data_IF_273335719997
#
_entry.id   IF_273335719997
#
_cell.length_a   1.000
_cell.length_b   1.000
_cell.length_c   1.000
_cell.angle_alpha   90.00
_cell.angle_beta   90.00
_cell.angle_gamma   90.00
#
_symmetry.space_group_name_H-M   'P 1'
#
loop_
_entity.id
_entity.type
_entity.pdbx_description
1 polymer ?
#
# COMPACT_ATOMS: atom_id res chain seq x y z
N UNK A 1 -28.38 -5.62 5.81
CA UNK A 1 -28.18 -4.12 4.91
C UNK A 1 -27.86 -4.43 3.41
N UNK A 2 -28.20 -3.61 2.81
CA UNK A 2 -28.12 -3.52 1.14
C UNK A 2 -26.92 -3.32 0.92
N UNK A 3 -25.21 -3.99 0.57
CA UNK A 3 -24.61 -3.87 0.13
C UNK A 3 -24.69 -3.25 -1.34
N UNK A 4 -24.78 -2.04 -1.18
CA UNK A 4 -24.21 -1.02 -2.49
C UNK A 4 -23.40 -1.46 -3.40
N UNK A 5 -22.92 -2.51 -4.02
CA UNK A 5 -21.91 -3.25 -4.82
C UNK A 5 -21.67 -2.07 -5.81
N UNK A 6 -20.99 -0.76 -5.23
CA UNK A 6 -20.28 0.08 -6.19
C UNK A 6 -19.08 -0.46 -7.24
N UNK A 7 -19.45 -0.09 -8.30
CA UNK A 7 -18.52 -0.85 -9.59
C UNK A 7 -16.77 -0.58 -8.75
N UNK A 8 -15.66 -1.50 -8.51
CA UNK A 8 -14.67 -1.65 -8.44
C UNK A 8 -13.65 -1.41 -9.53
N UNK A 9 -12.94 -0.52 -9.60
CA UNK A 9 -11.98 -0.63 -10.45
C UNK A 9 -10.39 -1.10 -9.87
N UNK A 10 -9.63 -2.13 -10.52
CA UNK A 10 -8.42 -1.83 -9.51
C UNK A 10 -7.55 -1.74 -10.83
N UNK A 11 -6.34 -1.64 -10.78
CA UNK A 11 -5.13 -1.22 -10.90
C UNK A 11 -3.50 -1.91 -10.55
N UNK A 12 -2.99 -2.69 -11.07
CA UNK A 12 -1.76 -3.57 -10.66
C UNK A 12 -0.45 -2.78 -11.12
N UNK A 13 0.39 -1.59 -10.47
CA UNK A 13 1.46 -1.55 -11.01
C UNK A 13 2.70 -2.16 -10.59
N UNK A 14 3.36 -3.14 -11.28
CA UNK A 14 4.69 -3.49 -10.63
C UNK A 14 5.62 -3.01 -10.85
N UNK A 15 6.32 -2.50 -10.02
CA UNK A 15 7.47 -1.81 -9.63
C UNK A 15 9.03 -2.29 -10.09
N UNK A 16 9.00 -3.45 -10.41
CA UNK A 16 10.05 -3.65 -11.06
C UNK A 16 10.20 -3.35 -12.88
N UNK A 17 8.91 -3.10 -12.90
CA UNK A 17 8.80 -2.40 -14.79
C UNK A 17 8.90 -1.13 -15.02
N UNK A 18 9.42 -0.51 -13.69
CA UNK A 18 9.03 0.82 -13.98
C UNK A 18 10.70 1.94 -13.79
N UNK A 19 10.76 2.30 -13.99
CA UNK A 19 11.82 3.13 -14.28
C UNK A 19 11.59 4.47 -13.01
N UNK A 20 12.36 4.23 -11.79
CA UNK A 20 12.09 4.89 -10.41
C UNK A 20 13.10 5.64 -10.25
N UNK A 21 13.96 6.34 -10.64
CA UNK A 21 15.15 6.74 -10.15
C UNK A 21 14.81 6.90 -8.58
N UNK A 22 16.01 7.12 -8.07
CA UNK A 22 16.52 7.59 -6.38
C UNK A 22 16.34 9.42 -6.39
N UNK A 23 15.69 9.72 -5.67
CA UNK A 23 15.26 11.01 -5.40
C UNK A 23 14.17 11.35 -3.94
N UNK A 24 13.70 12.71 -4.08
CA UNK A 24 12.41 13.07 -3.30
C UNK A 24 11.37 13.15 -4.01
N UNK A 25 11.60 14.31 -5.21
CA UNK A 25 10.95 15.26 -5.75
C UNK A 25 9.77 14.19 -6.73
N UNK A 26 9.43 15.38 -7.26
CA UNK A 26 7.96 14.55 -7.87
C UNK A 26 8.65 14.25 -9.16
N UNK A 27 9.74 14.37 -9.94
CA UNK A 27 10.76 13.86 -11.07
C UNK A 27 12.08 14.26 -10.68
N UNK A 28 12.45 12.87 -11.16
CA UNK A 28 14.28 12.81 -10.85
C UNK A 28 14.99 12.46 -12.22
N UNK A 29 13.79 12.25 -12.83
CA UNK A 29 14.67 12.11 -14.61
C UNK A 29 13.60 12.46 -15.79
N UNK A 30 13.93 12.57 -17.46
CA UNK A 30 12.89 13.01 -18.01
C UNK A 30 12.10 11.25 -18.41
N UNK A 31 12.57 10.23 -18.48
CA UNK A 31 11.98 8.95 -18.68
C UNK A 31 11.61 8.59 -16.94
N UNK A 32 11.33 9.44 -16.20
CA UNK A 32 11.20 8.79 -14.49
C UNK A 32 9.54 8.31 -14.58
N UNK A 33 9.59 7.08 -14.27
CA UNK A 33 7.40 6.65 -14.46
C UNK A 33 6.99 7.11 -13.06
N UNK A 34 7.71 7.48 -12.22
CA UNK A 34 7.39 8.41 -10.55
C UNK A 34 6.05 9.10 -10.74
N UNK A 35 6.18 10.12 -11.63
CA UNK A 35 5.09 11.39 -11.84
C UNK A 35 3.82 10.54 -12.28
N UNK A 36 3.41 9.74 -13.60
CA UNK A 36 2.10 8.75 -13.60
C UNK A 36 1.85 7.88 -12.42
N UNK A 37 2.58 7.53 -11.54
CA UNK A 37 2.74 6.26 -10.19
C UNK A 37 1.99 6.99 -9.30
N UNK A 38 2.33 8.67 -9.36
CA UNK A 38 2.00 9.23 -8.18
C UNK A 38 0.75 10.25 -8.26
N UNK A 39 0.50 10.40 -9.85
CA UNK A 39 -1.05 10.42 -10.39
C UNK A 39 -1.94 9.41 -10.00
N UNK A 40 -1.88 8.42 -10.12
CA UNK A 40 -2.44 7.01 -10.18
C UNK A 40 -2.99 6.74 -8.58
N UNK A 41 -1.91 7.18 -8.13
CA UNK A 41 -1.83 7.03 -6.32
C UNK A 41 -3.06 8.41 -5.48
N UNK A 42 -2.72 9.80 -6.20
CA UNK A 42 -3.26 10.70 -6.41
C UNK A 42 -4.95 10.71 -6.39
N UNK A 43 -5.36 9.57 -7.46
CA UNK A 43 -6.63 9.47 -8.34
C UNK A 43 -7.32 8.36 -7.30
N UNK A 44 -6.54 6.91 -6.60
CA UNK A 44 -7.10 5.87 -5.99
C UNK A 44 -7.54 6.34 -4.45
N UNK A 45 -9.03 5.62 -4.56
CA UNK A 45 -9.59 5.87 -2.80
C UNK A 45 -8.53 4.83 -2.55
N UNK A 46 -8.40 3.97 -2.36
CA UNK A 46 -7.56 2.32 -1.64
C UNK A 46 -6.12 2.17 -2.58
N UNK A 47 -5.14 2.42 -1.76
CA UNK A 47 -3.39 2.17 -1.64
C UNK A 47 -3.50 0.94 -1.13
N UNK A 48 -2.77 -0.23 -1.58
CA UNK A 48 -2.17 -1.01 -1.71
C UNK A 48 -0.97 -1.54 -1.88
N UNK A 49 -0.04 -1.38 -0.38
CA UNK A 49 1.16 -1.83 -0.84
C UNK A 49 2.06 -3.22 -1.01
N UNK A 50 2.25 -4.23 -1.84
CA UNK A 50 2.60 -4.97 -1.69
C UNK A 50 4.15 -5.37 -2.06
N UNK A 51 4.86 -6.18 -0.80
CA UNK A 51 6.40 -6.47 -1.07
C UNK A 51 6.64 -7.49 -0.56
N UNK A 52 7.43 -8.29 -1.11
CA UNK A 52 8.22 -9.40 -0.16
C UNK A 52 8.85 -8.95 1.37
N UNK A 53 9.36 -10.24 1.52
CA UNK A 53 10.43 -9.96 3.26
C UNK A 53 12.06 -9.99 2.43
N UNK A 54 12.75 -9.00 2.74
CA UNK A 54 14.44 -9.53 2.25
C UNK A 54 14.71 -9.04 3.55
N UNK A 55 15.68 -9.89 3.88
CA UNK A 55 16.51 -9.82 5.19
C UNK A 55 15.31 -9.36 6.60
N UNK A 56 14.50 -9.50 7.37
CA UNK A 56 13.82 -8.86 7.88
C UNK A 56 12.88 -7.34 7.52
N UNK A 57 12.99 -7.09 6.39
CA UNK A 57 12.66 -5.81 5.48
C UNK A 57 11.99 -5.89 4.59
N UNK A 58 11.28 -5.12 4.02
CA UNK A 58 10.56 -4.70 2.48
C UNK A 58 11.92 -4.47 1.29
N UNK A 59 11.53 -4.86 0.20
CA UNK A 59 12.11 -5.03 -0.86
C UNK A 59 12.84 -3.11 -0.85
N UNK A 60 13.98 -3.31 -1.40
CA UNK A 60 14.46 -2.02 -1.77
C UNK A 60 13.61 -1.03 -3.04
N UNK A 61 12.82 -2.12 -3.35
CA UNK A 61 11.84 -0.97 -4.24
C UNK A 61 10.89 -0.55 -3.82
N UNK A 62 10.18 -1.30 -2.58
CA UNK A 62 9.06 -0.95 -1.40
C UNK A 62 10.02 0.54 -0.84
N UNK A 63 11.09 0.40 -0.78
CA UNK A 63 11.22 1.33 -0.11
C UNK A 63 11.63 2.71 -0.72
N UNK A 64 12.06 2.79 -1.87
CA UNK A 64 12.46 3.47 -2.73
C UNK A 64 10.95 4.33 -3.51
N UNK A 65 10.06 3.62 -3.60
CA UNK A 65 8.69 4.17 -3.61
C UNK A 65 7.86 5.16 -1.79
N UNK A 66 8.17 4.36 -0.95
CA UNK A 66 8.55 5.44 0.09
C UNK A 66 9.03 6.56 0.02
N UNK A 67 10.19 6.46 -0.49
CA UNK A 67 11.23 7.66 -0.40
C UNK A 67 10.22 9.02 -1.48
N UNK A 68 9.98 8.39 -2.81
CA UNK A 68 9.51 9.02 -3.45
C UNK A 68 8.34 9.62 -3.35
N UNK A 69 7.03 9.09 -1.97
CA UNK A 69 6.22 9.86 -1.59
C UNK A 69 6.43 11.13 -0.59
N UNK A 70 7.46 11.28 -0.32
CA UNK A 70 8.03 12.50 0.18
C UNK A 70 7.32 13.93 -0.61
N UNK A 71 7.37 13.66 -2.06
CA UNK A 71 6.74 14.43 -3.14
C UNK A 71 5.85 14.57 -3.04
N UNK A 72 4.61 13.95 -2.01
CA UNK A 72 3.29 14.66 -1.47
C UNK A 72 3.13 15.48 -0.01
N UNK A 73 4.90 14.99 0.59
CA UNK A 73 4.44 16.29 1.28
C UNK A 73 4.81 17.62 1.65
N UNK A 74 5.92 17.82 0.38
CA UNK A 74 6.12 19.27 -0.11
C UNK A 74 4.50 19.75 -0.53
N UNK A 75 3.80 19.18 -1.27
CA UNK A 75 2.32 19.77 -1.26
C UNK A 75 1.43 20.12 -0.03
N UNK A 76 2.11 19.06 1.22
CA UNK A 76 0.64 18.96 2.69
C UNK A 76 1.62 20.70 3.15
N UNK A 77 3.25 21.05 2.99
CA UNK A 77 4.19 22.38 3.73
C UNK A 77 3.53 23.58 2.83
N UNK A 78 3.05 23.25 1.34
CA UNK A 78 2.53 24.58 0.45
C UNK A 78 1.22 24.54 1.19
N UNK A 79 0.20 23.66 1.06
CA UNK A 79 -1.56 23.42 1.39
C UNK A 79 -1.69 23.21 2.53
N UNK A 80 -1.28 23.13 3.25
CA UNK A 80 -1.55 22.65 5.00
C UNK A 80 -2.59 21.86 4.96
N UNK A 81 -2.37 20.61 4.03
CA UNK A 81 -3.42 19.49 4.13
C UNK A 81 -2.64 18.46 2.90
N UNK A 82 -2.66 17.43 3.69
CA UNK A 82 -2.09 16.11 2.42
C UNK A 82 -3.22 15.98 1.52
N UNK A 83 -2.71 15.56 0.20
CA UNK A 83 -3.73 15.35 -0.90
C UNK A 83 -4.20 13.59 -0.89
N UNK A 84 -3.55 13.19 0.28
CA UNK A 84 -3.77 12.15 0.53
C UNK A 84 -4.59 11.89 1.95
N UNK A 85 -5.11 12.60 2.33
CA UNK A 85 -6.26 12.64 3.30
C UNK A 85 -7.69 11.54 2.44
N UNK A 86 -8.72 11.36 3.23
CA UNK A 86 -10.03 10.81 2.90
C UNK A 86 -9.51 9.18 1.94
N UNK A 87 -8.46 8.77 2.28
CA UNK A 87 -8.17 7.69 1.25
C UNK A 87 -7.58 6.53 2.11
N UNK A 88 -7.88 5.14 2.01
CA UNK A 88 -7.65 4.05 2.51
C UNK A 88 -6.26 3.52 2.70
N UNK A 89 -5.29 2.63 3.06
CA UNK A 89 -4.53 1.87 2.56
C UNK A 89 -4.18 0.93 3.55
N UNK A 90 -3.66 -0.36 2.77
CA UNK A 90 -3.46 -1.61 3.57
C UNK A 90 -2.04 -2.16 2.97
N UNK A 91 -1.72 -3.14 3.40
CA UNK A 91 -0.42 -4.00 3.06
C UNK A 91 -0.05 -5.14 2.85
N UNK A 92 0.31 -5.52 2.37
CA UNK A 92 0.42 -7.15 1.83
C UNK A 92 1.58 -7.51 1.53
N UNK A 93 2.32 -9.00 2.73
CA UNK A 93 3.20 -8.96 2.54
C UNK A 93 3.74 -10.56 2.11
N UNK A 94 4.76 -11.33 1.54
CA UNK A 94 5.06 -12.69 1.48
C UNK A 94 6.29 -12.52 1.64
N UNK A 95 6.73 -13.85 2.25
CA UNK A 95 8.13 -14.00 1.93
C UNK A 95 8.26 -15.51 3.09
N UNK A 96 9.83 -15.92 2.79
CA UNK A 96 9.69 -17.47 3.54
C UNK A 96 10.81 -17.11 4.37
N UNK A 97 11.37 -15.79 4.90
CA UNK A 97 11.89 -15.48 6.29
C UNK A 97 11.01 -14.50 7.33
N UNK A 98 11.54 -14.42 8.38
CA UNK A 98 11.00 -13.65 9.40
C UNK A 98 10.86 -11.79 8.87
N UNK A 99 9.83 -11.68 9.79
CA UNK A 99 10.07 -10.00 9.64
C UNK A 99 8.88 -9.48 8.63
N UNK A 100 7.71 -10.17 8.34
CA UNK A 100 6.52 -9.54 8.15
C UNK A 100 5.79 -8.72 9.12
N UNK A 101 5.98 -8.54 10.17
CA UNK A 101 5.59 -7.27 11.63
C UNK A 101 6.03 -6.47 11.37
N UNK A 102 7.65 -6.44 11.28
CA UNK A 102 9.09 -5.07 10.92
C UNK A 102 8.37 -4.61 9.48
N UNK A 103 8.28 -4.97 8.62
CA UNK A 103 8.12 -4.49 7.26
C UNK A 103 6.66 -4.03 7.30
N UNK A 104 5.72 -4.72 7.96
CA UNK A 104 4.38 -3.96 7.88
C UNK A 104 3.99 -2.67 8.73
N UNK A 105 4.91 -2.65 10.07
CA UNK A 105 4.98 -1.47 11.20
C UNK A 105 5.44 0.16 10.50
N UNK A 106 6.79 -0.24 9.32
CA UNK A 106 7.30 0.66 8.96
C UNK A 106 6.42 0.99 7.93
N UNK A 107 6.16 0.49 7.21
CA UNK A 107 5.31 0.69 5.90
C UNK A 107 3.38 1.34 6.66
N UNK A 108 3.30 1.17 7.34
CA UNK A 108 2.02 1.48 8.07
C UNK A 108 2.49 2.35 8.64
N UNK A 109 2.96 2.91 9.35
CA UNK A 109 3.83 4.19 10.19
C UNK A 109 3.62 5.55 8.97
N UNK A 110 4.73 5.02 7.96
CA UNK A 110 4.91 5.89 6.54
C UNK A 110 3.29 6.29 6.00
N UNK A 111 2.79 5.07 5.99
CA UNK A 111 1.18 5.59 5.48
C UNK A 111 0.63 6.59 6.46
N UNK A 112 0.69 6.21 7.76
CA UNK A 112 -0.05 6.99 8.65
C UNK A 112 0.35 8.67 8.92
N UNK A 113 1.15 8.51 8.47
CA UNK A 113 2.30 10.30 8.37
C UNK A 113 1.70 10.81 7.40
N UNK A 114 1.86 10.40 5.81
CA UNK A 114 1.34 10.67 4.73
C UNK A 114 -0.10 11.30 4.45
N UNK A 115 -1.10 10.57 5.41
CA UNK A 115 -2.22 11.18 5.65
C UNK A 115 -3.25 10.00 5.38
N UNK A 116 -2.96 8.98 5.30
CA UNK A 116 -3.87 8.03 5.17
C UNK A 116 -4.70 7.35 6.10
N UNK A 117 -5.53 7.21 6.10
CA UNK A 117 -6.52 6.28 7.08
C UNK A 117 -6.32 4.65 6.75
N UNK A 118 -6.00 3.98 8.11
CA UNK A 118 -5.52 2.67 8.11
C UNK A 118 -6.22 2.22 8.88
N UNK A 119 -7.60 1.17 8.32
CA UNK A 119 -8.47 0.64 8.56
C UNK A 119 -8.63 -0.50 9.47
N UNK A 120 -8.80 -0.52 10.94
CA UNK A 120 -8.54 -2.46 11.52
C UNK A 120 -8.18 -3.39 10.45
N UNK A 121 -7.25 -4.70 10.97
CA UNK A 121 -7.13 -5.46 9.85
C UNK A 121 -6.18 -5.19 8.65
N UNK A 122 -6.02 -3.87 8.34
CA UNK A 122 -5.31 -3.58 7.08
C UNK A 122 -4.32 -4.15 6.74
N UNK A 123 -4.02 -5.19 7.14
CA UNK A 123 -2.50 -6.35 6.44
C UNK A 123 -2.76 -7.44 6.56
N UNK A 124 -2.33 -8.77 5.34
CA UNK A 124 -2.23 -9.96 5.71
C UNK A 124 -0.93 -10.02 5.24
N UNK A 125 -0.49 -11.29 5.49
CA UNK A 125 0.66 -12.03 4.73
C UNK A 125 0.82 -13.20 4.82
N UNK A 126 1.56 -13.87 4.61
CA UNK A 126 2.75 -14.67 4.63
C UNK A 126 3.83 -15.01 4.35
N UNK A 127 4.46 -16.10 5.80
CA UNK A 127 5.42 -16.60 5.50
C UNK A 127 5.52 -18.34 5.34
N UNK A 128 6.12 -18.45 4.27
CA UNK A 128 6.57 -20.03 4.24
C UNK A 128 7.64 -20.49 4.43
N UNK A 129 7.95 -21.25 4.12
CA UNK A 129 9.32 -21.94 4.95
C UNK A 129 10.36 -21.69 3.71
N UNK A 130 11.71 -21.39 4.67
CA UNK A 130 13.20 -21.22 4.17
C UNK A 130 13.82 -22.40 3.05
N UNK A 131 13.58 -21.70 1.87
CA UNK A 131 14.68 -22.77 0.80
C UNK A 131 13.13 -23.87 0.22
N UNK A 132 12.12 -23.38 0.41
CA UNK A 132 11.12 -23.85 -0.60
C UNK A 132 10.99 -23.44 -1.84
N UNK A 133 10.84 -24.50 -2.71
CA UNK A 133 10.47 -23.39 -4.72
C UNK A 133 9.07 -22.57 -4.29
N UNK A 134 9.41 -21.35 -5.31
CA UNK A 134 7.90 -20.66 -4.59
C UNK A 134 6.71 -21.22 -5.14
N UNK A 135 6.85 -21.83 -6.51
CA UNK A 135 5.45 -22.86 -6.75
C UNK A 135 4.69 -23.33 -5.70
N UNK A 136 5.31 -23.90 -4.88
CA UNK A 136 5.20 -25.14 -3.79
C UNK A 136 4.55 -24.19 -2.87
N UNK A 137 5.26 -22.77 -2.36
CA UNK A 137 5.08 -21.86 -1.65
C UNK A 137 3.73 -21.11 -2.17
N UNK A 138 3.39 -20.84 -3.46
CA UNK A 138 2.35 -19.87 -3.96
C UNK A 138 1.27 -21.15 -3.61
N UNK A 139 1.34 -22.30 -3.82
CA UNK A 139 -0.11 -23.14 -3.60
C UNK A 139 -0.58 -23.31 -2.37
N UNK A 140 0.38 -23.97 -1.32
CA UNK A 140 0.48 -23.38 0.45
C UNK A 140 0.00 -22.08 0.60
N UNK A 141 0.26 -21.32 -0.04
CA UNK A 141 -0.83 -19.83 -0.08
C UNK A 141 -1.55 -19.61 0.28
N UNK A 142 -2.21 -20.22 -1.10
CA UNK A 142 -3.45 -19.78 -1.58
C UNK A 142 -4.42 -21.16 -0.71
N UNK A 143 -4.20 -22.42 -0.10
CA UNK A 143 -4.79 -22.91 0.14
C UNK A 143 -4.55 -22.34 2.25
N UNK A 144 -3.90 -21.89 2.39
CA UNK A 144 -3.91 -21.25 4.00
C UNK A 144 -4.97 -20.36 4.10
N UNK A 145 -5.59 -21.28 5.23
CA UNK A 145 -7.09 -20.84 5.65
C UNK A 145 -6.99 -19.06 6.36
N UNK A 146 -5.71 -19.07 7.53
CA UNK A 146 -5.29 -17.89 8.06
C UNK A 146 -4.82 -16.74 7.33
N UNK A 147 -4.30 -17.35 6.13
CA UNK A 147 -4.25 -15.71 5.11
C UNK A 147 -5.09 -15.53 4.24
N UNK A 148 -6.12 -16.44 3.83
CA UNK A 148 -7.55 -15.83 3.18
C UNK A 148 -8.21 -15.44 4.55
N UNK A 149 -8.15 -15.46 5.28
CA UNK A 149 -9.16 -15.03 6.26
C UNK A 149 -8.91 -13.20 6.74
N UNK A 150 -7.62 -13.51 6.41
CA UNK A 150 -6.61 -12.33 6.75
C UNK A 150 -6.99 -10.97 5.51
N UNK A 151 -6.68 -12.02 4.46
CA UNK A 151 -6.59 -11.01 2.87
C UNK A 151 -8.14 -10.99 2.62
N UNK A 152 -9.69 -11.13 3.06
CA UNK A 152 -10.86 -11.40 2.76
C UNK A 152 -11.14 -10.15 3.74
N UNK A 153 -10.50 -10.26 5.11
CA UNK A 153 -11.03 -8.72 6.28
C UNK A 153 -10.10 -7.31 5.94
N UNK A 154 -8.71 -7.80 5.14
CA UNK A 154 -8.37 -6.77 4.99
C UNK A 154 -9.01 -5.86 3.42
N UNK A 155 -9.79 -6.68 2.67
CA UNK A 155 -10.68 -6.41 1.49
C UNK A 155 -11.77 -5.26 1.92
N UNK A 156 -12.55 -6.44 2.81
CA UNK A 156 -13.70 -5.95 3.29
C UNK A 156 -13.68 -4.25 3.99
N UNK A 157 -12.49 -4.61 5.24
CA UNK A 157 -12.03 -3.14 6.09
C UNK A 157 -11.59 -2.15 4.91
N UNK A 158 -10.97 -1.87 3.96
CA UNK A 158 -10.58 -1.30 3.05
C UNK A 158 -11.57 -0.35 2.40
N UNK A 159 -12.42 -1.51 1.65
CA UNK A 159 -13.99 -1.10 1.08
C UNK A 159 -14.97 -0.24 1.41
N UNK A 160 -14.95 -0.87 2.87
CA UNK A 160 -15.70 -0.17 3.93
C UNK A 160 -15.71 0.97 4.09
N UNK A 161 -14.29 1.62 5.09
CA UNK A 161 -13.73 2.75 5.46
C UNK A 161 -13.20 3.78 4.06
N UNK A 162 -13.07 3.31 3.21
CA UNK A 162 -13.26 4.04 1.70
C UNK A 162 -14.84 4.82 1.49
N UNK A 163 -15.98 4.06 1.69
CA UNK A 163 -17.30 4.56 1.34
C UNK A 163 -17.42 5.01 2.28
N UNK A 164 -16.87 4.93 3.60
CA UNK A 164 -16.89 5.76 4.42
C UNK A 164 -16.11 6.81 4.60
N UNK A 165 -15.19 7.14 4.31
CA UNK A 165 -14.50 8.58 4.00
C UNK A 165 -14.97 9.08 2.57
N UNK A 166 -15.43 8.84 1.55
CA UNK A 166 -16.21 9.17 0.32
C UNK A 166 -17.78 10.01 1.22
N UNK A 167 -18.77 9.26 1.54
CA UNK A 167 -19.89 9.87 2.43
C UNK A 167 -19.60 11.30 3.54
N UNK A 168 -18.46 10.75 4.26
CA UNK A 168 -18.24 11.55 5.34
C UNK A 168 -16.58 11.65 5.34
N UNK A 169 -15.91 12.60 4.66
CA UNK A 169 -14.66 13.49 4.34
C UNK A 169 -14.40 13.90 5.69
N UNK A 170 -13.33 13.58 5.95
CA UNK A 170 -12.66 14.82 7.37
C UNK A 170 -12.45 15.90 6.27
N UNK A 171 -12.79 16.97 7.39
CA UNK A 171 -13.04 18.33 7.22
C UNK A 171 -11.75 18.92 8.17
N UNK A 172 -10.41 18.95 7.54
CA UNK A 172 -9.34 19.83 7.90
C UNK A 172 -9.67 21.54 7.72
N UNK A 173 -9.80 21.84 9.16
CA UNK A 173 -9.76 23.47 8.85
C UNK A 173 -8.47 23.67 8.80
N UNK A 174 -8.04 24.79 7.80
CA UNK A 174 -6.74 26.04 8.14
C UNK A 174 -6.67 26.62 9.11
#
# INVERSE_FOLDING_TARGET
>A
MKHHNAPITSEIIRLADKHIPVGLGIKEHPDDDWPEIAKKIRGADILLFATPIWWGNRSSLMQRIIERMDSFDEQYIAGGRSVLYNKVAGVVITGSEDGALAAMGTIMMVLTWLGFTLPPECAAYWVGEVGQPTIQDAEKRRCNSATQHMAKNLARNLMYYAQLLKKHPLIVKK
#
